data_IF_083481859471
#
_entry.id   IF_083481859471
#
_cell.length_a   1.000
_cell.length_b   1.000
_cell.length_c   1.000
_cell.angle_alpha   90.00
_cell.angle_beta   90.00
_cell.angle_gamma   90.00
#
_symmetry.space_group_name_H-M   'P 1'
#
loop_
_entity.id
_entity.type
_entity.pdbx_description
1 polymer ?
#
# COMPACT_ATOMS: atom_id res chain seq x y z
N UNK A 1 18.95 8.55 -23.36
CA UNK A 1 17.94 7.46 -23.40
C UNK A 1 16.48 7.86 -23.39
N UNK A 2 16.18 7.09 -23.74
CA UNK A 2 14.87 6.89 -24.37
C UNK A 2 13.87 6.52 -23.31
N UNK A 3 13.33 7.45 -22.48
CA UNK A 3 12.42 7.20 -21.03
C UNK A 3 11.02 6.55 -21.80
N UNK A 4 10.49 6.54 -22.90
CA UNK A 4 9.31 5.50 -22.93
C UNK A 4 9.65 4.42 -23.28
N UNK A 5 10.76 4.00 -23.99
CA UNK A 5 11.22 2.51 -24.56
C UNK A 5 11.55 2.15 -22.99
N UNK A 6 12.25 3.18 -21.92
CA UNK A 6 12.63 1.84 -20.44
C UNK A 6 11.04 2.14 -19.79
N UNK A 7 10.05 2.83 -19.98
CA UNK A 7 9.13 2.66 -19.26
C UNK A 7 7.93 1.09 -20.01
N UNK A 8 8.24 0.90 -21.26
CA UNK A 8 7.42 0.40 -21.91
C UNK A 8 8.02 -1.56 -21.82
N UNK A 9 9.82 -1.39 -21.39
CA UNK A 9 10.09 -2.40 -20.85
C UNK A 9 10.14 -2.75 -19.52
N UNK A 10 9.81 -1.52 -18.65
CA UNK A 10 9.49 -1.93 -17.18
C UNK A 10 8.04 -2.44 -16.78
N UNK A 11 7.08 -1.99 -17.28
CA UNK A 11 5.55 -2.26 -17.71
C UNK A 11 6.09 -4.07 -18.08
N UNK A 12 6.52 -4.23 -19.23
CA UNK A 12 6.84 -5.79 -19.88
C UNK A 12 7.36 -6.93 -18.74
N UNK A 13 8.28 -6.13 -18.18
CA UNK A 13 9.09 -6.96 -16.69
C UNK A 13 8.05 -7.47 -15.46
N UNK A 14 6.60 -6.42 -15.36
CA UNK A 14 6.39 -6.36 -14.20
C UNK A 14 5.14 -7.33 -14.65
N UNK A 15 4.61 -7.81 -15.78
CA UNK A 15 3.29 -8.89 -16.88
C UNK A 15 2.21 -8.04 -16.50
N UNK A 16 1.41 -9.16 -17.27
CA UNK A 16 0.30 -8.10 -17.40
C UNK A 16 -0.46 -7.92 -15.89
N UNK A 17 -1.12 -6.00 -15.66
CA UNK A 17 -2.03 -6.30 -14.76
C UNK A 17 -3.22 -6.21 -15.33
N UNK A 18 -4.04 -7.08 -13.79
CA UNK A 18 -5.43 -7.01 -14.29
C UNK A 18 -6.20 -6.26 -14.49
N UNK A 19 -7.65 -5.85 -14.83
CA UNK A 19 -8.61 -5.16 -15.00
C UNK A 19 -9.04 -4.64 -13.60
N UNK A 20 -9.55 -3.12 -13.73
CA UNK A 20 -9.86 -2.66 -12.37
C UNK A 20 -11.33 -3.06 -12.24
N UNK A 21 -11.45 -3.72 -11.16
CA UNK A 21 -12.71 -3.99 -10.64
C UNK A 21 -13.43 -2.54 -10.02
N UNK A 22 -14.76 -2.31 -9.47
CA UNK A 22 -15.44 -1.42 -8.47
C UNK A 22 -14.60 -1.85 -7.33
N UNK A 23 -14.02 -0.56 -6.59
CA UNK A 23 -13.52 -0.76 -5.27
C UNK A 23 -14.29 -1.79 -3.95
N UNK A 24 -15.53 -1.04 -4.11
CA UNK A 24 -16.23 -1.77 -3.23
C UNK A 24 -15.79 -1.54 -1.33
N UNK A 25 -15.02 -0.21 -1.37
CA UNK A 25 -14.54 0.43 -0.02
C UNK A 25 -15.43 0.23 1.08
N UNK A 26 -15.02 -0.61 2.54
CA UNK A 26 -16.50 -0.35 3.63
C UNK A 26 -15.06 -0.20 4.40
N UNK A 27 -15.24 0.68 5.41
CA UNK A 27 -15.15 0.91 6.87
C UNK A 27 -15.56 -0.27 7.77
N UNK A 28 -14.48 -0.86 8.50
CA UNK A 28 -14.00 -2.03 9.17
C UNK A 28 -14.47 -2.00 10.91
N UNK A 29 -13.40 -1.33 10.98
CA UNK A 29 -13.08 -0.22 12.57
C UNK A 29 -12.96 0.97 11.90
N UNK A 30 -12.97 1.67 13.41
CA UNK A 30 -12.90 2.81 13.49
C UNK A 30 -12.16 3.25 15.11
N UNK A 31 -11.24 4.38 15.06
CA UNK A 31 -10.93 5.17 16.25
C UNK A 31 -10.23 6.09 15.92
N UNK A 32 -10.90 6.80 17.23
CA UNK A 32 -10.34 8.53 17.63
C UNK A 32 -9.10 7.93 18.21
N UNK A 33 -8.06 8.45 17.35
CA UNK A 33 -6.40 8.97 18.02
C UNK A 33 -6.25 10.71 18.23
N UNK A 34 -4.94 10.52 18.90
CA UNK A 34 -4.24 12.01 18.77
C UNK A 34 -3.98 12.86 17.77
N UNK A 35 -4.71 13.78 16.85
CA UNK A 35 -4.09 14.21 16.04
C UNK A 35 -4.93 13.82 14.83
N UNK A 36 -5.29 12.63 14.31
CA UNK A 36 -6.55 11.77 13.56
C UNK A 36 -7.21 10.65 13.47
N UNK A 37 -8.34 10.31 12.99
CA UNK A 37 -8.84 8.93 12.68
C UNK A 37 -7.77 7.82 11.80
N UNK A 38 -7.98 6.75 12.58
CA UNK A 38 -7.73 5.77 12.40
C UNK A 38 -9.04 4.52 11.80
N UNK A 39 -8.92 4.53 10.40
CA UNK A 39 -10.03 3.54 10.15
C UNK A 39 -9.24 2.45 9.43
N UNK A 40 -9.42 1.03 9.97
CA UNK A 40 -9.39 -0.11 8.70
C UNK A 40 -10.57 -0.43 8.05
N UNK A 41 -9.58 -0.08 6.78
CA UNK A 41 -10.67 -0.50 5.55
C UNK A 41 -10.25 -1.51 4.49
N UNK A 42 -11.61 -1.85 4.11
CA UNK A 42 -11.20 -3.05 3.00
C UNK A 42 -11.64 -2.56 1.50
N UNK A 43 -11.21 -2.94 0.46
CA UNK A 43 -11.14 -3.01 -1.19
C UNK A 43 -11.05 -3.61 -2.17
N UNK A 44 -11.67 -3.82 -2.86
CA UNK A 44 -11.47 -5.16 -3.91
C UNK A 44 -10.41 -5.18 -5.18
N UNK A 45 -9.60 -5.62 -5.22
CA UNK A 45 -8.06 -6.03 -5.59
C UNK A 45 -7.70 -6.65 -6.83
N UNK A 46 -9.28 -7.44 -7.93
CA UNK A 46 -9.31 -8.18 -8.44
C UNK A 46 -9.12 -9.58 -8.39
N UNK A 47 -7.48 -9.21 -7.90
CA UNK A 47 -6.89 -10.65 -7.70
C UNK A 47 -6.81 -11.09 -7.00
N UNK A 48 -8.36 -12.26 -6.71
CA UNK A 48 -8.21 -13.35 -5.76
C UNK A 48 -8.50 -13.03 -3.66
N UNK A 49 -8.13 -11.23 -3.81
CA UNK A 49 -8.60 -11.28 -2.56
C UNK A 49 -9.07 -9.91 -2.73
N UNK A 50 -9.40 -9.43 -0.97
CA UNK A 50 -10.27 -8.40 -0.50
C UNK A 50 -8.62 -7.38 -0.01
N UNK A 51 -8.70 -6.44 -0.28
CA UNK A 51 -6.82 -6.05 0.45
C UNK A 51 -7.71 -5.24 1.75
N UNK A 52 -7.01 -5.11 2.55
CA UNK A 52 -7.46 -4.44 4.04
C UNK A 52 -5.94 -3.51 4.03
N UNK A 53 -6.77 -2.32 4.42
CA UNK A 53 -5.60 -1.09 5.09
C UNK A 53 -5.68 0.20 5.96
N UNK A 54 -4.64 -0.23 6.58
CA UNK A 54 -5.17 1.79 7.85
C UNK A 54 -5.32 2.40 7.07
N UNK A 55 -6.59 3.24 7.20
CA UNK A 55 -6.91 4.72 6.79
C UNK A 55 -6.74 5.82 7.59
N UNK A 56 -5.33 6.83 7.75
CA UNK A 56 -5.48 7.65 8.66
C UNK A 56 -5.70 8.92 8.31
N UNK A 57 -7.06 9.58 8.63
CA UNK A 57 -7.35 11.00 8.45
C UNK A 57 -6.82 12.05 9.75
N UNK A 58 -6.39 12.94 8.91
CA UNK A 58 -6.13 14.19 10.22
C UNK A 58 -7.20 14.47 10.69
N UNK A 59 -7.25 14.90 11.63
CA UNK A 59 -8.20 15.98 12.52
C UNK A 59 -7.53 16.98 12.32
N UNK A 60 -8.32 18.24 12.52
CA UNK A 60 -8.40 19.53 12.33
C UNK A 60 -7.76 20.76 11.76
N UNK A 61 -7.74 19.89 10.41
CA UNK A 61 -7.63 20.24 8.83
C UNK A 61 -8.81 20.30 7.68
N UNK A 62 -9.09 21.63 7.47
CA UNK A 62 -10.18 21.60 6.42
C UNK A 62 -9.90 21.51 5.31
N UNK A 63 -10.83 21.17 4.12
CA UNK A 63 -10.51 20.57 2.78
C UNK A 63 -9.68 19.36 2.65
N UNK A 64 -9.99 19.40 1.17
CA UNK A 64 -8.93 18.33 0.77
C UNK A 64 -7.67 18.40 1.55
N UNK A 65 -7.18 17.33 1.62
CA UNK A 65 -5.49 17.03 2.21
C UNK A 65 -4.83 16.29 0.67
N UNK A 66 -3.60 16.39 0.46
CA UNK A 66 -2.24 15.85 0.19
C UNK A 66 -2.58 14.28 0.96
N UNK A 67 -2.00 13.10 0.09
CA UNK A 67 -2.25 11.89 0.77
C UNK A 67 -0.99 11.41 0.42
N UNK A 68 -0.64 9.94 1.58
CA UNK A 68 0.41 9.66 1.42
C UNK A 68 -0.08 8.10 1.52
N UNK A 69 0.76 7.13 0.57
CA UNK A 69 0.55 5.42 0.85
C UNK A 69 2.03 5.56 1.85
N UNK A 70 2.01 4.34 2.60
CA UNK A 70 3.16 4.34 3.72
C UNK A 70 3.16 2.51 3.40
N UNK A 71 4.42 2.16 2.73
CA UNK A 71 4.39 0.86 2.25
C UNK A 71 5.43 0.70 3.65
N UNK A 72 5.67 -1.16 4.13
CA UNK A 72 5.75 -1.40 5.24
C UNK A 72 7.36 -2.33 4.97
N UNK A 73 8.42 -2.72 5.54
CA UNK A 73 9.35 -3.24 5.36
C UNK A 73 8.95 -4.67 6.00
N UNK A 74 10.41 -5.29 5.61
CA UNK A 74 10.39 -6.60 5.38
C UNK A 74 10.63 -7.06 6.93
N UNK A 75 9.44 -7.09 7.51
CA UNK A 75 9.18 -7.84 9.35
C UNK A 75 8.87 -8.48 9.05
N UNK A 76 8.25 -8.96 10.28
CA UNK A 76 7.80 -10.37 11.08
C UNK A 76 6.00 -10.42 10.18
N UNK A 77 5.60 -11.68 9.62
CA UNK A 77 4.52 -11.44 8.66
C UNK A 77 3.24 -10.90 9.32
N UNK A 78 3.07 -11.09 10.37
CA UNK A 78 1.88 -11.20 10.78
C UNK A 78 1.42 -9.47 11.35
N UNK A 79 2.34 -8.45 11.02
CA UNK A 79 2.62 -7.33 11.65
C UNK A 79 2.21 -6.41 10.12
N UNK A 80 2.73 -6.31 9.23
CA UNK A 80 2.43 -6.04 7.97
C UNK A 80 1.96 -4.01 8.10
N UNK A 81 1.01 -3.95 7.79
CA UNK A 81 0.22 -2.50 7.74
C UNK A 81 0.24 -1.83 9.28
N UNK A 82 -0.21 -2.85 10.09
CA UNK A 82 0.02 -2.45 11.59
C UNK A 82 1.21 -2.11 12.18
N UNK A 83 2.51 -2.33 11.45
CA UNK A 83 3.85 -1.95 11.80
C UNK A 83 3.93 -0.11 11.61
N UNK A 84 3.23 -0.15 10.29
CA UNK A 84 3.57 1.80 9.98
C UNK A 84 2.03 2.35 10.45
N UNK A 85 1.01 1.88 9.97
CA UNK A 85 -0.26 2.13 11.14
C UNK A 85 0.04 2.97 12.25
N UNK A 86 0.98 2.44 13.04
CA UNK A 86 1.27 2.39 14.64
C UNK A 86 0.20 2.19 15.28
N UNK A 87 -0.26 0.85 15.13
CA UNK A 87 -1.10 -0.05 15.74
C UNK A 87 -0.01 -1.46 16.54
N UNK A 88 1.13 -1.64 16.15
CA UNK A 88 1.98 -1.82 16.98
C UNK A 88 3.10 -0.91 17.33
N UNK A 89 3.03 -0.43 18.43
CA UNK A 89 4.25 0.40 18.58
C UNK A 89 5.64 -0.39 19.25
N UNK A 90 6.92 0.03 18.35
CA UNK A 90 8.07 -0.52 19.21
C UNK A 90 8.32 0.83 20.30
N UNK A 91 8.28 0.53 21.37
CA UNK A 91 9.18 1.73 22.37
C UNK A 91 10.28 2.17 21.67
N UNK A 92 10.10 3.88 21.87
CA UNK A 92 11.53 4.89 21.45
C UNK A 92 11.33 4.94 20.17
N UNK A 93 10.66 4.34 19.06
CA UNK A 93 10.21 4.84 17.95
C UNK A 93 9.28 4.96 17.03
N UNK A 94 8.57 6.31 16.23
CA UNK A 94 7.75 6.89 16.04
C UNK A 94 7.55 6.03 14.62
N UNK A 95 6.06 5.62 14.41
CA UNK A 95 5.58 5.27 13.22
C UNK A 95 4.88 6.06 12.20
N UNK A 96 5.72 6.01 10.72
CA UNK A 96 5.37 6.89 10.02
C UNK A 96 4.02 7.14 9.85
N UNK A 97 3.17 6.49 9.49
CA UNK A 97 1.86 6.85 9.63
C UNK A 97 1.28 7.78 10.26
N UNK A 98 1.12 7.68 11.80
CA UNK A 98 0.38 8.63 12.64
C UNK A 98 1.17 10.25 12.73
N UNK A 99 2.80 9.69 12.30
CA UNK A 99 3.25 11.39 12.31
C UNK A 99 3.45 11.84 10.86
N UNK A 100 2.98 11.16 9.97
CA UNK A 100 2.31 12.42 8.83
C UNK A 100 0.93 12.34 8.98
N UNK A 101 0.25 11.47 9.48
CA UNK A 101 -1.30 11.88 9.47
C UNK A 101 -1.72 13.77 10.40
N UNK A 102 -0.79 13.06 11.65
CA UNK A 102 -0.56 15.12 12.43
C UNK A 102 0.06 15.85 11.89
N UNK A 103 0.93 16.01 10.80
CA UNK A 103 1.34 16.42 10.10
C UNK A 103 0.11 16.85 8.64
N UNK A 104 -1.50 16.41 9.01
CA UNK A 104 -1.85 16.60 7.85
C UNK A 104 -2.15 16.14 6.54
N UNK A 105 -1.47 15.14 6.35
CA UNK A 105 -1.79 14.37 5.24
C UNK A 105 -2.42 13.01 5.59
N UNK A 106 -3.53 12.62 4.54
CA UNK A 106 -4.22 11.65 4.51
C UNK A 106 -3.15 10.38 3.93
N UNK A 107 -3.48 9.25 5.37
CA UNK A 107 -2.47 8.12 5.09
C UNK A 107 -2.90 6.85 5.10
N UNK A 108 -2.39 5.98 4.35
CA UNK A 108 -2.63 4.94 3.93
C UNK A 108 -1.61 3.74 4.02
N UNK A 109 -2.05 2.84 4.64
CA UNK A 109 -0.88 1.87 5.00
C UNK A 109 -1.64 0.70 4.67
N UNK A 110 -0.72 -0.30 3.54
CA UNK A 110 -1.89 -1.44 3.11
C UNK A 110 -0.52 -2.68 3.77
N UNK A 111 -1.12 -3.84 3.05
CA UNK A 111 -0.36 -5.42 3.42
C UNK A 111 0.39 -5.28 2.02
N UNK A 112 1.59 -5.84 2.18
CA UNK A 112 1.84 -6.44 1.29
C UNK A 112 1.46 -7.56 1.51
N UNK A 113 1.51 -8.14 -0.38
CA UNK A 113 1.25 -9.40 -0.94
C UNK A 113 1.65 -10.52 0.19
N UNK A 114 1.15 -11.62 1.38
CA UNK A 114 1.61 -12.25 2.34
C UNK A 114 1.89 -11.62 3.48
N UNK A 115 1.53 -10.42 3.70
CA UNK A 115 1.85 -9.71 4.88
C UNK A 115 0.24 -9.88 5.78
N UNK A 116 0.16 -9.93 7.04
CA UNK A 116 -1.00 -9.39 7.66
C UNK A 116 -2.17 -9.98 7.29
N UNK A 117 -3.34 -9.74 6.72
CA UNK A 117 -4.06 -10.03 6.74
C UNK A 117 -4.21 -11.05 5.21
N UNK A 118 -3.06 -10.91 4.27
CA UNK A 118 -2.99 -11.81 3.20
C UNK A 118 -2.16 -12.60 3.11
N UNK A 119 -1.42 -13.01 4.68
CA UNK A 119 -1.27 -14.67 4.64
C UNK A 119 -1.97 -15.41 4.21
N UNK A 120 -1.56 -16.62 4.23
CA UNK A 120 -2.57 -18.33 4.46
C UNK A 120 -3.18 -18.68 5.44
N UNK A 121 -4.29 -18.74 4.77
CA UNK A 121 -5.43 -18.67 5.70
C UNK A 121 -5.96 -20.17 6.23
N UNK A 122 -5.22 -21.14 5.57
CA UNK A 122 -4.56 -22.29 5.80
C UNK A 122 -3.24 -22.38 7.02
N UNK A 123 -3.04 -21.25 7.21
CA UNK A 123 -1.91 -21.47 8.19
C UNK A 123 -0.39 -21.66 7.08
N UNK A 124 -0.25 -23.10 6.89
CA UNK A 124 0.97 -23.71 6.30
C UNK A 124 0.68 -23.86 4.99
N UNK A 125 1.79 -23.68 4.26
CA UNK A 125 2.90 -22.96 4.28
C UNK A 125 2.78 -21.85 5.16
N UNK A 126 3.93 -21.29 5.87
CA UNK A 126 4.17 -19.37 6.27
C UNK A 126 5.12 -19.23 5.91
N UNK A 127 5.49 -17.72 6.36
CA UNK A 127 6.72 -16.78 6.34
C UNK A 127 6.96 -16.92 4.47
N UNK A 128 8.27 -17.47 4.63
CA UNK A 128 9.15 -17.50 3.34
C UNK A 128 8.45 -18.32 1.98
N UNK A 129 8.17 -19.66 3.04
CA UNK A 129 8.20 -20.36 2.27
C UNK A 129 6.31 -20.05 1.41
N UNK A 130 5.61 -19.46 2.21
CA UNK A 130 4.37 -19.12 1.40
C UNK A 130 4.84 -17.93 0.44
N UNK A 131 5.46 -17.10 0.72
CA UNK A 131 5.92 -15.96 -0.11
C UNK A 131 6.40 -16.99 -1.33
N UNK A 132 7.31 -17.74 -1.43
CA UNK A 132 7.53 -18.77 -2.37
C UNK A 132 6.74 -19.54 -3.14
N UNK A 133 6.01 -19.74 -2.80
CA UNK A 133 4.57 -20.34 -3.20
C UNK A 133 3.78 -19.36 -4.09
N UNK A 134 3.31 -18.14 -3.41
CA UNK A 134 2.34 -16.90 -3.90
C UNK A 134 3.35 -16.40 -5.67
N UNK A 135 4.45 -16.20 -4.89
CA UNK A 135 5.80 -15.88 -5.93
C UNK A 135 5.49 -17.09 -7.14
N UNK A 136 5.58 -18.18 -6.98
CA UNK A 136 5.72 -19.36 -8.34
C UNK A 136 4.43 -19.35 -8.86
N UNK A 137 3.00 -18.96 -7.90
CA UNK A 137 1.66 -18.64 -8.69
C UNK A 137 1.76 -17.71 -9.18
N UNK A 138 1.90 -16.46 -9.40
CA UNK A 138 2.36 -15.68 -9.91
C UNK A 138 3.29 -15.16 -11.23
N UNK A 139 4.35 -16.30 -11.34
CA UNK A 139 5.23 -16.10 -12.36
C UNK A 139 4.42 -17.77 -13.30
N UNK A 140 3.51 -18.53 -13.33
CA UNK A 140 2.88 -19.22 -13.24
C UNK A 140 1.48 -18.51 -14.45
N UNK A 141 1.40 -17.52 -13.99
CA UNK A 141 0.62 -16.36 -14.49
C UNK A 141 1.09 -15.52 -15.16
N UNK A 142 2.48 -15.78 -15.53
CA UNK A 142 3.00 -14.32 -16.17
C UNK A 142 3.44 -13.18 -15.71
N UNK A 143 2.75 -12.95 -14.43
CA UNK A 143 3.18 -11.77 -13.61
C UNK A 143 4.35 -12.17 -12.71
N UNK A 144 4.83 -11.09 -11.70
CA UNK A 144 5.71 -11.30 -10.66
C UNK A 144 5.64 -10.37 -9.75
N UNK A 145 5.90 -10.77 -8.22
CA UNK A 145 5.45 -10.38 -7.14
C UNK A 145 6.12 -8.44 -7.12
N UNK A 146 6.87 -7.99 -7.75
CA UNK A 146 6.87 -6.96 -8.02
C UNK A 146 6.00 -5.88 -9.19
N UNK A 147 5.52 -6.76 -9.68
CA UNK A 147 4.04 -6.78 -10.29
C UNK A 147 2.61 -6.59 -9.45
N UNK A 148 2.77 -7.68 -8.79
CA UNK A 148 2.20 -7.23 -7.42
C UNK A 148 1.89 -6.44 -6.47
N UNK A 149 3.22 -5.62 -6.11
CA UNK A 149 2.99 -4.46 -5.17
C UNK A 149 3.26 -2.97 -6.55
N UNK A 150 3.45 -3.12 -7.29
CA UNK A 150 2.67 -2.07 -8.35
C UNK A 150 1.43 -1.92 -8.37
N UNK A 151 0.64 -3.21 -8.79
CA UNK A 151 -0.67 -3.72 -9.27
C UNK A 151 -1.44 -2.72 -7.77
N UNK A 152 -1.06 -3.15 -6.34
CA UNK A 152 -1.23 -2.87 -5.18
C UNK A 152 -1.42 -1.19 -4.71
N UNK A 153 -0.47 -0.64 -5.32
CA UNK A 153 0.01 0.49 -5.27
C UNK A 153 -0.71 1.62 -6.27
N UNK A 154 -1.70 0.73 -7.59
CA UNK A 154 -2.38 1.60 -8.58
C UNK A 154 -3.64 1.88 -7.71
N UNK A 155 -4.25 0.51 -7.60
CA UNK A 155 -5.31 0.28 -6.50
C UNK A 155 -5.39 0.89 -5.02
N UNK A 156 -4.62 0.96 -4.14
CA UNK A 156 -4.37 2.09 -3.35
C UNK A 156 -4.41 3.84 -3.75
N UNK A 157 -4.10 3.80 -4.59
CA UNK A 157 -4.64 5.29 -5.48
C UNK A 157 -5.45 5.69 -6.17
N UNK A 158 -6.21 4.04 -6.46
CA UNK A 158 -7.57 4.58 -7.59
C UNK A 158 -8.78 4.65 -5.49
N UNK A 159 -8.01 3.79 -4.78
CA UNK A 159 -9.17 4.27 -3.10
C UNK A 159 -8.80 5.28 -2.80
N UNK A 160 -7.70 6.44 -2.62
CA UNK A 160 -7.26 7.69 -2.53
C UNK A 160 -8.16 8.03 -3.25
N UNK A 161 -8.17 8.73 -4.52
CA UNK A 161 -9.17 9.37 -5.31
C UNK A 161 -10.13 9.17 -5.19
N UNK A 162 -10.86 8.47 -4.74
CA UNK A 162 -12.41 7.64 -4.43
C UNK A 162 -12.43 8.62 -2.84
N UNK A 163 -11.88 8.92 -2.22
CA UNK A 163 -12.14 10.02 -0.99
C UNK A 163 -12.28 11.55 -1.00
N UNK A 164 -13.38 11.61 -1.01
CA UNK A 164 -13.81 13.00 -0.89
C UNK A 164 -12.64 14.62 -0.41
N UNK A 165 -12.42 13.87 1.09
CA UNK A 165 -11.03 14.66 1.52
C UNK A 165 -10.13 14.13 1.56
N UNK A 166 -9.43 13.56 0.04
CA UNK A 166 -8.59 13.51 -0.39
C UNK A 166 -7.76 14.37 -1.65
N UNK A 167 -6.96 15.36 -1.83
CA UNK A 167 -6.48 15.89 -2.82
C UNK A 167 -5.64 15.08 -4.05
N UNK A 168 -6.37 14.43 -4.96
CA UNK A 168 -6.24 13.44 -5.77
C UNK A 168 -4.87 13.80 -6.86
N UNK A 169 -4.63 15.36 -6.82
CA UNK A 169 -3.51 15.84 -7.53
C UNK A 169 -2.29 15.61 -6.42
N UNK A 170 -2.50 15.44 -5.25
CA UNK A 170 -1.45 15.64 -4.24
C UNK A 170 -0.37 13.89 -3.28
N UNK A 171 -0.68 13.17 -4.57
CA UNK A 171 -0.36 11.61 -3.60
C UNK A 171 1.07 11.50 -3.68
N UNK A 172 1.29 11.19 -2.72
CA UNK A 172 2.58 10.30 -2.36
C UNK A 172 2.60 8.99 -2.26
N UNK A 173 4.00 8.50 -2.04
CA UNK A 173 4.53 7.56 -1.79
C UNK A 173 5.96 7.58 -0.44
N UNK A 174 5.59 6.36 0.36
CA UNK A 174 7.05 6.30 1.12
C UNK A 174 6.84 4.91 1.74
N UNK A 175 8.26 4.18 1.84
CA UNK A 175 8.58 3.03 2.35
C UNK A 175 9.70 2.99 3.69
N UNK A 176 10.15 1.49 3.62
CA UNK A 176 11.49 1.61 4.48
C UNK A 176 11.90 -0.04 4.02
N UNK A 177 13.23 -0.08 3.71
CA UNK A 177 13.43 -1.28 3.07
C UNK A 177 12.49 -2.05 2.06
N UNK A 178 11.92 -3.05 1.45
CA UNK A 178 11.13 -3.63 0.91
C UNK A 178 9.58 -2.89 0.06
N UNK A 179 9.51 -2.00 1.48
CA UNK A 179 8.71 -0.49 1.49
C UNK A 179 9.36 0.46 0.33
N UNK A 180 10.48 0.76 0.52
CA UNK A 180 11.26 1.61 -0.07
C UNK A 180 11.25 1.04 -1.72
N UNK A 181 11.67 -0.28 -2.03
CA UNK A 181 11.33 -1.13 -3.15
C UNK A 181 10.00 -0.89 -3.51
N UNK A 182 9.10 -1.27 -3.02
CA UNK A 182 7.73 -0.67 -3.63
C UNK A 182 6.91 0.66 -3.80
N UNK A 183 7.93 1.39 -3.46
CA UNK A 183 7.75 3.09 -3.21
C UNK A 183 8.21 3.69 -4.99
N UNK A 184 9.77 3.17 -5.24
CA UNK A 184 10.22 3.11 -6.43
C UNK A 184 9.69 2.84 -7.46
N UNK A 185 9.65 1.17 -7.57
CA UNK A 185 9.04 0.63 -8.16
C UNK A 185 7.73 1.09 -9.09
N UNK A 186 6.76 1.63 -7.84
CA UNK A 186 5.39 1.96 -8.49
C UNK A 186 5.72 3.38 -9.31
N UNK A 187 6.59 4.11 -8.71
CA UNK A 187 6.18 5.62 -9.21
C UNK A 187 6.86 5.62 -10.65
N UNK A 188 7.36 4.45 -11.23
CA UNK A 188 7.64 4.25 -12.42
C UNK A 188 6.91 3.96 -13.35
N UNK A 189 5.40 3.26 -13.01
CA UNK A 189 4.23 3.43 -13.73
C UNK A 189 3.21 4.00 -13.03
N UNK A 190 2.71 4.46 -12.20
CA UNK A 190 1.68 5.19 -11.62
C UNK A 190 2.34 7.15 -11.79
N UNK A 191 2.01 7.44 -12.73
CA UNK A 191 1.73 8.80 -12.67
C UNK A 191 1.17 9.60 -11.90
N UNK A 192 -0.05 9.28 -11.11
CA UNK A 192 -0.89 9.67 -9.70
C UNK A 192 0.41 10.03 -9.02
N UNK A 193 1.69 9.23 -8.50
CA UNK A 193 2.62 9.53 -7.56
C UNK A 193 3.86 10.69 -7.99
N UNK A 194 3.23 11.71 -6.99
CA UNK A 194 4.25 12.95 -7.11
C UNK A 194 5.16 12.99 -6.31
N UNK A 195 5.85 12.32 -5.35
CA UNK A 195 6.62 12.30 -4.40
C UNK A 195 6.95 11.00 -3.75
N UNK A 196 8.22 10.73 -3.68
CA UNK A 196 8.86 9.77 -3.39
C UNK A 196 9.63 9.52 -1.95
N UNK A 197 9.41 8.81 -0.98
CA UNK A 197 10.23 8.89 -0.22
C UNK A 197 11.01 7.66 0.05
N UNK A 198 12.14 7.30 -0.09
CA UNK A 198 12.50 5.78 0.24
C UNK A 198 13.42 5.78 1.11
N UNK A 199 13.64 4.90 2.44
CA UNK A 199 14.13 4.71 3.56
C UNK A 199 15.12 3.34 3.75
#
# INVERSE_FOLDING_TARGET
MDLTKTEELYRRILGPFPERVPLNVETLEEEACEGFTRSLVAWDNDVDERVRGYLLKPTGFQGRRPAMMVFHGHGAWELGKRSTAGVVRKEGKPSLGPDLARRGFVVLCGDAICWGDRQNPGGRPDGVAYERVVAMRLMAQGRCMAGQYVWDAMRQCDMLQSLDFVDGSRIGAMGVSMGSGHSWLSAMVENRIRALVGV
#
